data_IF_858573072676
#
_entry.id   IF_858573072676
#
_cell.length_a   1.000
_cell.length_b   1.000
_cell.length_c   1.000
_cell.angle_alpha   90.00
_cell.angle_beta   90.00
_cell.angle_gamma   90.00
#
_symmetry.space_group_name_H-M   'P 1'
#
loop_
_entity.id
_entity.type
_entity.pdbx_description
1 polymer ?
#
# COMPACT_ATOMS: atom_id res chain seq x y z
N UNK A 1 15.52 -27.08 -5.30
CA UNK A 1 14.89 -26.10 -6.41
C UNK A 1 14.00 -25.12 -6.14
N UNK A 2 15.15 -23.83 -5.61
CA UNK A 2 14.51 -22.48 -5.04
C UNK A 2 15.41 -21.92 -5.74
N UNK A 3 16.40 -21.44 -6.19
CA UNK A 3 16.83 -20.30 -7.10
C UNK A 3 16.57 -19.37 -7.90
N UNK A 4 15.83 -20.43 -8.75
CA UNK A 4 15.53 -19.81 -9.81
C UNK A 4 14.08 -18.59 -9.96
N UNK A 5 13.19 -18.82 -9.07
CA UNK A 5 12.07 -17.80 -8.81
C UNK A 5 12.85 -16.64 -8.01
N UNK A 6 13.62 -16.76 -7.52
CA UNK A 6 14.20 -15.11 -6.73
C UNK A 6 15.26 -14.46 -7.91
N UNK A 7 15.80 -15.56 -8.28
CA UNK A 7 16.77 -14.71 -9.34
C UNK A 7 15.75 -14.15 -10.52
N UNK A 8 14.53 -14.61 -10.90
CA UNK A 8 13.71 -13.88 -11.54
C UNK A 8 13.61 -12.96 -11.36
N UNK A 9 12.50 -12.61 -9.91
CA UNK A 9 12.24 -11.39 -9.43
C UNK A 9 12.99 -10.30 -9.48
N UNK A 10 14.15 -10.65 -8.93
CA UNK A 10 15.48 -9.72 -8.80
C UNK A 10 15.73 -9.23 -10.23
N UNK A 11 15.55 -10.31 -11.55
CA UNK A 11 16.30 -9.53 -12.63
C UNK A 11 14.79 -8.59 -12.87
N UNK A 12 13.70 -9.03 -12.89
CA UNK A 12 12.47 -8.21 -13.17
C UNK A 12 12.37 -6.79 -12.48
N UNK A 13 12.78 -7.08 -11.30
CA UNK A 13 12.80 -5.62 -10.41
C UNK A 13 13.97 -4.44 -10.80
N UNK A 14 14.95 -5.36 -11.03
CA UNK A 14 16.50 -4.66 -11.86
C UNK A 14 15.94 -3.94 -13.16
N UNK A 15 15.43 -4.98 -13.78
CA UNK A 15 15.31 -4.33 -15.45
C UNK A 15 13.72 -3.05 -15.20
N UNK A 16 12.86 -3.00 -13.70
CA UNK A 16 12.09 -2.07 -13.78
C UNK A 16 13.00 -0.59 -13.47
N UNK A 17 13.86 -0.94 -12.36
CA UNK A 17 15.09 -0.21 -12.34
C UNK A 17 15.29 0.79 -13.20
N UNK A 18 16.09 -0.33 -14.18
CA UNK A 18 17.11 0.00 -15.17
C UNK A 18 15.97 1.09 -16.11
N UNK A 19 14.58 0.97 -16.27
CA UNK A 19 13.69 1.45 -16.86
C UNK A 19 13.95 3.08 -16.67
N UNK A 20 13.45 3.12 -15.15
CA UNK A 20 13.42 4.52 -14.40
C UNK A 20 14.22 4.94 -14.19
N UNK A 21 15.98 4.63 -14.44
CA UNK A 21 16.90 5.14 -13.74
C UNK A 21 18.62 3.92 -14.67
N UNK A 22 18.65 3.66 -15.88
CA UNK A 22 19.78 3.36 -16.67
C UNK A 22 20.93 3.16 -16.13
N UNK A 23 21.54 4.68 -15.26
CA UNK A 23 22.61 4.49 -14.24
C UNK A 23 22.81 4.08 -12.93
N UNK A 24 21.49 3.71 -12.31
CA UNK A 24 21.39 3.52 -11.21
C UNK A 24 21.84 2.12 -10.60
N UNK A 25 22.50 0.88 -10.54
CA UNK A 25 22.62 -0.38 -10.06
C UNK A 25 22.25 -0.11 -9.19
N UNK A 26 21.16 -1.44 -8.76
CA UNK A 26 20.09 -1.54 -7.37
C UNK A 26 21.38 -1.59 -6.31
N UNK A 27 22.47 -2.28 -6.48
CA UNK A 27 23.97 -2.34 -5.38
C UNK A 27 24.02 -1.62 -5.02
N UNK A 28 23.89 -0.47 -5.62
CA UNK A 28 25.00 1.35 -5.38
C UNK A 28 23.90 1.71 -4.23
N UNK A 29 22.60 1.71 -4.29
CA UNK A 29 21.56 2.47 -3.90
C UNK A 29 21.71 2.13 -2.13
N UNK A 30 21.65 3.80 -1.70
CA UNK A 30 21.76 3.69 -0.06
C UNK A 30 20.75 3.12 0.63
N UNK A 31 19.55 3.28 -0.12
CA UNK A 31 18.05 2.50 0.10
C UNK A 31 18.25 1.13 -0.01
N UNK A 32 19.54 0.18 -0.42
CA UNK A 32 19.40 -1.60 -1.17
C UNK A 32 19.10 -1.89 0.41
N UNK A 33 19.56 -1.70 1.62
CA UNK A 33 19.20 -2.38 2.67
C UNK A 33 17.82 -1.94 3.86
N UNK A 34 17.11 -1.04 3.10
CA UNK A 34 15.80 -0.39 3.53
C UNK A 34 14.92 -1.60 3.65
N UNK A 35 13.69 -1.54 4.54
CA UNK A 35 12.54 -2.29 4.62
C UNK A 35 12.15 -2.01 3.07
N UNK A 36 11.54 -3.31 2.33
CA UNK A 36 10.98 -3.01 0.82
C UNK A 36 11.59 -2.96 -0.04
N UNK A 37 12.98 -2.65 -0.20
CA UNK A 37 13.15 -1.56 -1.14
C UNK A 37 13.96 -3.27 -2.17
N UNK A 38 13.97 -4.18 -1.40
CA UNK A 38 13.99 -5.62 -1.86
C UNK A 38 12.99 -5.96 -2.94
N UNK A 39 13.52 -5.55 -4.03
CA UNK A 39 12.20 -6.17 -4.96
C UNK A 39 11.55 -7.16 -5.27
N UNK A 40 11.67 -8.72 -4.39
CA UNK A 40 11.51 -9.32 -4.54
C UNK A 40 10.70 -9.59 -3.14
N UNK A 41 10.77 -8.78 -1.59
CA UNK A 41 10.03 -8.58 -1.13
C UNK A 41 8.54 -7.76 -1.07
N UNK A 42 9.27 -6.63 -2.00
CA UNK A 42 7.97 -5.90 -2.97
C UNK A 42 7.31 -7.02 -3.47
N UNK A 43 7.28 -7.66 -4.05
CA UNK A 43 6.61 -8.37 -4.81
C UNK A 43 5.78 -9.29 -4.30
N UNK A 44 6.71 -9.56 -3.49
CA UNK A 44 5.29 -11.16 -2.68
C UNK A 44 4.52 -10.47 -1.52
N UNK A 45 4.88 -9.20 -1.01
CA UNK A 45 4.18 -8.45 -0.50
C UNK A 45 2.82 -8.10 -1.77
N UNK A 46 2.82 -7.35 -2.35
CA UNK A 46 1.89 -6.72 -3.04
C UNK A 46 0.98 -8.28 -4.00
N UNK A 47 1.76 -9.22 -4.35
CA UNK A 47 1.72 -10.57 -5.15
C UNK A 47 0.02 -11.02 -3.50
N UNK A 48 0.39 -10.89 -2.59
CA UNK A 48 -0.27 -11.17 -1.48
C UNK A 48 -1.37 -10.65 -0.90
N UNK A 49 -1.35 -9.54 -1.21
CA UNK A 49 -2.36 -8.21 -1.14
C UNK A 49 -2.97 -8.82 -2.16
N UNK A 50 -2.63 -9.16 -3.31
CA UNK A 50 -3.67 -9.29 -4.91
C UNK A 50 -4.73 -10.75 -4.64
N UNK A 51 -3.59 -11.68 -4.58
CA UNK A 51 -4.45 -12.69 -3.70
C UNK A 51 -5.25 -12.52 -3.02
N UNK A 52 -5.12 -12.22 -1.76
CA UNK A 52 -6.17 -12.34 -0.82
C UNK A 52 -7.41 -10.90 -1.01
N UNK A 53 -7.14 -9.72 -1.71
CA UNK A 53 -7.91 -9.20 -2.21
C UNK A 53 -8.89 -9.83 -3.66
N UNK A 54 -7.95 -10.52 -4.29
CA UNK A 54 -9.61 -11.49 -5.17
C UNK A 54 -9.84 -12.85 -4.35
N UNK A 55 -9.32 -13.55 -3.37
CA UNK A 55 -10.00 -14.08 -2.89
C UNK A 55 -11.33 -13.87 -2.02
N UNK A 56 -11.09 -12.53 -1.37
CA UNK A 56 -12.61 -11.99 -0.77
C UNK A 56 -13.45 -11.57 -1.99
N UNK A 57 -12.69 -10.92 -3.12
CA UNK A 57 -13.97 -10.43 -3.35
C UNK A 57 -14.42 -11.68 -3.82
N UNK A 58 -14.07 -12.58 -4.36
CA UNK A 58 -14.93 -14.23 -4.76
C UNK A 58 -15.89 -14.66 -3.74
N UNK A 59 -15.37 -14.54 -2.17
CA UNK A 59 -16.40 -14.88 -1.48
C UNK A 59 -17.13 -14.00 -1.15
N UNK A 60 -17.18 -12.87 -1.16
CA UNK A 60 -17.90 -11.82 -1.16
C UNK A 60 -19.41 -11.88 -2.12
N UNK A 61 -18.90 -12.24 -3.82
CA UNK A 61 -19.99 -13.08 -4.50
C UNK A 61 -20.50 -13.78 -4.15
N UNK A 62 -19.91 -14.83 -3.91
CA UNK A 62 -20.61 -16.25 -3.86
C UNK A 62 -21.45 -16.29 -2.24
N UNK A 63 -21.01 -16.00 -1.33
CA UNK A 63 -21.49 -15.82 -0.05
C UNK A 63 -22.37 -14.46 0.46
N UNK A 64 -21.69 -13.31 -0.01
CA UNK A 64 -22.39 -12.10 0.45
C UNK A 64 -23.66 -11.49 -0.65
N UNK A 65 -23.58 -12.08 -1.85
CA UNK A 65 -24.55 -11.24 -2.84
C UNK A 65 -25.76 -12.55 -2.16
N UNK A 66 -25.79 -13.52 -2.16
CA UNK A 66 -27.34 -14.80 -1.76
C UNK A 66 -27.74 -13.69 -0.29
N UNK A 67 -26.73 -13.95 0.26
CA UNK A 67 -28.12 -13.13 1.31
C UNK A 67 -28.62 -11.75 1.32
N UNK A 68 -28.51 -10.38 0.17
CA UNK A 68 -28.65 -9.56 -0.11
C UNK A 68 -29.95 -9.72 -1.04
N UNK A 69 -30.08 -10.61 -1.98
CA UNK A 69 -31.70 -10.78 -2.19
C UNK A 69 -32.84 -11.59 -1.99
N UNK A 70 -31.82 -12.51 -0.37
CA UNK A 70 -33.33 -12.90 0.07
C UNK A 70 -33.80 -11.97 1.44
N UNK A 71 -32.86 -10.76 1.43
CA UNK A 71 -32.97 -9.78 2.38
C UNK A 71 -34.01 -9.02 1.86
N UNK A 72 -33.72 -8.66 0.00
CA UNK A 72 -34.76 -7.63 -0.75
C UNK A 72 -36.39 -8.22 -0.64
N UNK A 73 -36.36 -9.61 -0.67
CA UNK A 73 -37.65 -10.29 -1.05
C UNK A 73 -38.29 -10.73 0.41
N UNK A 74 -37.40 -10.60 1.78
CA UNK A 74 -38.56 -10.35 2.90
C UNK A 74 -38.52 -9.52 3.36
N UNK A 75 -37.83 -8.46 3.42
CA UNK A 75 -38.40 -7.22 3.37
C UNK A 75 -39.42 -6.55 3.05
N UNK A 76 -39.94 -6.96 1.66
CA UNK A 76 -41.08 -6.67 0.83
C UNK A 76 -42.54 -7.35 1.66
N UNK A 77 -41.69 -8.38 2.31
CA UNK A 77 -43.22 -9.39 3.15
C UNK A 77 -43.45 -8.80 4.66
N UNK A 78 -42.96 -8.39 4.79
CA UNK A 78 -42.77 -8.29 6.33
C UNK A 78 -42.50 -6.33 6.65
N UNK A 79 -43.64 -5.88 6.63
CA UNK A 79 -43.16 -3.85 7.16
C UNK A 79 -43.31 -4.67 8.76
N UNK A 80 -42.49 -3.23 9.23
CA UNK A 80 -42.03 -2.64 10.22
C UNK A 80 -41.53 -4.37 11.42
N UNK A 81 -40.78 -4.43 11.61
CA UNK A 81 -39.70 -4.89 12.40
C UNK A 81 -38.24 -4.33 11.79
N UNK A 82 -37.69 -2.87 12.80
CA UNK A 82 -36.56 -2.61 12.63
C UNK A 82 -35.75 -3.37 12.99
N UNK A 83 -35.24 -4.77 12.39
CA UNK A 83 -34.06 -5.76 12.43
C UNK A 83 -32.82 -4.52 12.69
N UNK A 84 -32.60 -4.19 13.66
CA UNK A 84 -31.20 -3.76 13.79
C UNK A 84 -30.30 -4.77 13.56
N UNK A 85 -29.55 -4.25 12.60
CA UNK A 85 -28.58 -5.19 11.56
C UNK A 85 -27.57 -5.51 13.13
N UNK A 86 -27.43 -6.94 13.86
CA UNK A 86 -25.98 -7.31 14.85
C UNK A 86 -25.13 -7.32 13.76
N UNK A 87 -24.57 -6.01 13.88
CA UNK A 87 -22.84 -6.16 13.20
C UNK A 87 -22.11 -7.13 14.01
N UNK A 88 -21.55 -8.08 12.81
CA UNK A 88 -20.23 -9.44 13.91
C UNK A 88 -19.36 -8.03 14.52
N UNK A 89 -18.62 -9.24 15.56
CA UNK A 89 -17.08 -8.50 16.40
C UNK A 89 -16.45 -7.83 15.22
N UNK A 90 -16.59 -8.47 14.33
CA UNK A 90 -15.08 -8.23 13.39
C UNK A 90 -16.05 -6.72 12.95
N UNK A 91 -16.55 -6.99 12.15
CA UNK A 91 -17.18 -5.48 12.00
C UNK A 91 -17.29 -3.96 12.98
N UNK A 92 -17.64 -4.23 14.12
CA UNK A 92 -18.02 -3.49 15.34
C UNK A 92 -16.29 -2.80 15.21
N UNK A 93 -15.18 -4.02 15.64
CA UNK A 93 -13.81 -4.00 15.46
C UNK A 93 -13.20 -3.32 14.39
N UNK A 94 -13.50 -3.01 13.36
CA UNK A 94 -13.14 -2.35 11.80
C UNK A 94 -13.66 -1.01 11.84
N UNK A 95 -15.33 -0.70 12.34
CA UNK A 95 -16.08 0.12 12.71
C UNK A 95 -15.30 1.32 13.79
N UNK A 96 -14.32 0.87 14.86
CA UNK A 96 -14.13 1.23 15.71
C UNK A 96 -12.47 1.86 15.24
N UNK A 97 -11.78 0.82 14.70
CA UNK A 97 -10.21 1.16 14.22
C UNK A 97 -10.23 2.21 13.26
N UNK A 98 -11.21 2.27 12.50
CA UNK A 98 -11.37 2.75 10.78
C UNK A 98 -10.77 4.61 11.34
N UNK A 99 -11.58 4.97 12.15
CA UNK A 99 -11.14 6.79 12.42
C UNK A 99 -9.39 6.94 12.86
N UNK A 100 -9.37 5.93 14.12
CA UNK A 100 -7.82 5.64 14.35
C UNK A 100 -6.84 5.42 13.19
N UNK A 101 -7.26 4.74 12.42
CA UNK A 101 -6.28 4.34 10.83
C UNK A 101 -6.44 5.60 9.98
N UNK A 102 -7.49 6.08 9.59
CA UNK A 102 -7.49 7.28 9.28
C UNK A 102 -6.84 8.73 9.71
N UNK A 103 -7.17 8.83 10.89
CA UNK A 103 -6.36 9.27 12.05
C UNK A 103 -4.84 9.24 11.78
N UNK A 104 -4.25 8.44 12.00
CA UNK A 104 -2.48 8.33 11.74
C UNK A 104 -2.29 8.10 10.45
N UNK A 105 -3.31 7.94 9.16
CA UNK A 105 -2.99 8.39 8.12
C UNK A 105 -2.71 9.48 7.23
N UNK A 106 -3.54 10.92 8.30
CA UNK A 106 -3.26 12.20 7.80
C UNK A 106 -2.38 12.65 8.58
N UNK A 107 -1.87 12.07 9.97
CA UNK A 107 -0.58 12.77 10.58
C UNK A 107 0.87 12.10 9.74
N UNK A 108 0.98 10.84 9.57
CA UNK A 108 1.68 10.52 8.78
C UNK A 108 2.06 11.07 7.48
N UNK A 109 0.96 11.60 6.51
CA UNK A 109 1.05 12.52 5.49
C UNK A 109 1.83 13.64 5.98
N UNK A 110 0.90 14.34 6.86
CA UNK A 110 1.51 15.36 7.10
C UNK A 110 2.96 15.79 7.51
N UNK A 111 3.47 14.46 8.44
CA UNK A 111 4.73 14.43 9.00
C UNK A 111 5.89 14.31 7.60
N UNK A 112 5.58 13.57 6.59
CA UNK A 112 6.05 12.95 5.41
C UNK A 112 6.03 14.24 4.74
N UNK A 113 4.96 15.34 4.75
CA UNK A 113 5.10 16.21 4.11
C UNK A 113 6.03 17.65 4.71
N UNK A 114 5.94 17.78 5.76
CA UNK A 114 6.93 18.44 6.56
C UNK A 114 8.41 18.21 6.53
N UNK A 115 8.62 17.26 6.48
CA UNK A 115 9.84 16.90 6.54
C UNK A 115 10.71 16.82 5.08
N UNK A 116 9.91 16.83 3.78
CA UNK A 116 9.73 16.55 2.73
C UNK A 116 10.30 18.56 2.37
N UNK A 117 9.41 19.01 2.90
CA UNK A 117 9.52 20.43 2.00
C UNK A 117 10.86 21.39 3.67
N UNK A 118 11.28 20.60 4.51
CA UNK A 118 12.12 20.67 4.77
C UNK A 118 13.44 20.66 4.16
N UNK A 119 13.43 19.85 3.66
CA UNK A 119 14.55 19.02 3.18
C UNK A 119 15.06 19.74 1.61
N UNK A 120 13.85 20.08 1.09
CA UNK A 120 13.24 20.84 -0.06
C UNK A 120 14.15 22.12 0.32
N UNK A 121 13.82 22.72 1.21
CA UNK A 121 13.64 24.08 1.31
C UNK A 121 15.31 24.32 1.57
N UNK A 122 15.99 23.08 2.41
CA UNK A 122 17.32 23.54 2.50
C UNK A 122 18.42 23.20 1.88
N UNK A 123 17.93 22.04 0.58
CA UNK A 123 18.67 22.40 -0.68
C UNK A 123 18.38 23.28 -1.64
N UNK A 124 17.35 24.19 -1.71
CA UNK A 124 17.03 25.16 -2.48
C UNK A 124 16.64 24.46 -3.84
N UNK A 125 15.50 23.68 -3.84
CA UNK A 125 14.90 23.17 -4.88
C UNK A 125 14.25 23.60 -5.42
N UNK A 126 14.73 23.96 -6.92
CA UNK A 126 13.27 24.71 -7.78
C UNK A 126 12.19 23.98 -8.26
N UNK A 127 10.86 24.89 -8.47
CA UNK A 127 9.99 24.06 -8.86
C UNK A 127 10.11 23.18 -10.27
N UNK A 128 10.63 23.97 -11.19
CA UNK A 128 10.77 23.44 -12.49
C UNK A 128 11.88 21.99 -12.59
N UNK A 129 12.92 21.70 -12.05
CA UNK A 129 14.08 21.29 -11.84
C UNK A 129 14.56 21.08 -11.17
N UNK A 130 14.96 19.50 -10.24
CA UNK A 130 16.38 19.39 -9.33
C UNK A 130 16.95 18.04 -9.90
N UNK A 131 18.12 18.12 -9.99
CA UNK A 131 19.21 16.93 -10.28
C UNK A 131 18.61 16.20 -8.78
N UNK A 132 18.41 14.43 -9.63
CA UNK A 132 18.51 13.58 -8.02
C UNK A 132 20.28 13.28 -7.64
N UNK A 133 20.09 13.65 -6.76
CA UNK A 133 21.44 13.25 -5.96
C UNK A 133 22.00 11.82 -5.23
N UNK A 134 21.78 11.28 -5.94
CA UNK A 134 22.21 9.47 -5.14
C UNK A 134 22.76 9.27 -3.50
N UNK A 135 23.52 10.21 -3.60
CA UNK A 135 24.37 10.35 -2.34
C UNK A 135 23.79 10.75 -1.11
N UNK A 136 22.47 11.03 -1.02
CA UNK A 136 22.49 12.00 -0.25
C UNK A 136 21.11 11.38 0.74
N UNK A 137 21.18 10.96 1.97
CA UNK A 137 20.32 9.95 2.55
C UNK A 137 19.03 10.57 3.07
N UNK A 138 18.98 11.91 3.71
CA UNK A 138 17.75 12.50 3.87
C UNK A 138 16.63 12.44 2.67
N UNK A 139 16.56 13.17 1.40
CA UNK A 139 15.52 12.83 0.42
C UNK A 139 15.56 11.74 0.23
N UNK A 140 16.18 10.68 0.27
CA UNK A 140 15.87 9.18 -0.33
C UNK A 140 15.01 8.83 1.41
N UNK A 141 14.95 9.45 2.55
CA UNK A 141 14.57 8.64 3.45
C UNK A 141 12.80 9.25 3.58
N UNK A 142 12.84 10.41 2.49
CA UNK A 142 11.66 11.46 2.53
C UNK A 142 10.49 10.24 1.42
N UNK A 143 11.66 10.01 0.50
CA UNK A 143 10.75 9.43 -0.90
C UNK A 143 10.52 7.94 0.04
N UNK A 144 11.32 7.30 0.36
CA UNK A 144 11.17 5.90 1.33
C UNK A 144 10.03 6.03 2.13
N UNK A 145 9.91 6.54 3.28
CA UNK A 145 8.64 6.97 3.86
C UNK A 145 7.47 7.39 3.03
N UNK A 146 7.32 7.78 2.05
CA UNK A 146 5.85 7.81 1.23
C UNK A 146 5.93 6.61 0.16
N UNK A 147 6.96 6.01 0.17
CA UNK A 147 6.87 4.65 -0.56
C UNK A 147 6.05 3.59 -0.03
N UNK A 148 6.26 3.42 1.68
CA UNK A 148 5.46 3.04 2.63
C UNK A 148 4.02 3.03 2.89
#
# INVERSE_FOLDING_TARGET
MNNLNILFFNNLGENILKFFNPSLKYARSITKNWFLMNPTHFFIALLSYLIFVFISYIYYIKYGSKSRHDKTLAAKIAPAITRSHKSTPLEQMVEKLTPSYNLLQVLFSLIITLLTVYEAKNRRFSLFYNSVDFSKKNIALCCWLFYL
#
